data_IF_869611330515
#
_entry.id   IF_869611330515
#
_cell.length_a   1.000
_cell.length_b   1.000
_cell.length_c   1.000
_cell.angle_alpha   90.00
_cell.angle_beta   90.00
_cell.angle_gamma   90.00
#
_symmetry.space_group_name_H-M   'P 1'
#
loop_
_entity.id
_entity.type
_entity.pdbx_description
1 polymer ?
#
# COMPACT_ATOMS: atom_id res chain seq x y z
N UNK A 1 3.92 20.17 -7.73
CA UNK A 1 4.47 19.39 -8.86
C UNK A 1 3.74 18.35 -9.15
N UNK A 2 4.17 17.57 -10.11
CA UNK A 2 3.47 16.23 -10.06
C UNK A 2 4.52 15.66 -9.17
N UNK A 3 3.60 14.51 -8.46
CA UNK A 3 4.01 13.53 -8.05
C UNK A 3 3.64 11.97 -8.55
N UNK A 4 4.85 11.29 -7.58
CA UNK A 4 4.44 9.54 -8.48
C UNK A 4 3.78 8.88 -6.83
N UNK A 5 2.71 8.14 -7.18
CA UNK A 5 2.04 7.58 -6.08
C UNK A 5 2.03 5.83 -6.53
N UNK A 6 1.72 5.92 -5.78
CA UNK A 6 1.42 3.73 -5.66
C UNK A 6 0.15 3.26 -5.51
N UNK A 7 -0.61 2.73 -5.61
CA UNK A 7 -2.50 2.39 -4.95
C UNK A 7 -2.39 1.10 -5.28
N UNK A 8 -2.25 -0.08 -4.13
CA UNK A 8 -2.21 -1.44 -3.94
C UNK A 8 -4.31 -1.74 -3.86
N UNK A 9 -4.92 -2.29 -4.60
CA UNK A 9 -6.42 -2.19 -4.39
C UNK A 9 -6.87 -1.75 -5.31
N UNK A 10 -6.78 -0.91 -6.58
CA UNK A 10 -7.36 0.28 -6.84
C UNK A 10 -8.46 -0.07 -8.14
N UNK A 11 -8.93 -1.39 -8.10
CA UNK A 11 -9.91 -1.95 -8.82
C UNK A 11 -11.70 -1.11 -8.90
N UNK A 12 -11.19 -0.87 -7.66
CA UNK A 12 -12.78 -0.38 -7.16
C UNK A 12 -13.14 0.70 -5.55
N UNK A 13 -13.67 1.41 -5.45
CA UNK A 13 -14.03 1.71 -4.39
C UNK A 13 -13.28 3.32 -3.80
N UNK A 14 -12.56 2.71 -2.73
CA UNK A 14 -11.72 3.84 -1.98
C UNK A 14 -10.58 4.24 -3.34
N UNK A 15 -9.90 2.89 -3.34
CA UNK A 15 -8.45 2.43 -3.87
C UNK A 15 -8.98 3.55 -5.73
N UNK A 16 -10.21 3.05 -6.60
CA UNK A 16 -10.14 3.48 -7.56
C UNK A 16 -10.28 4.75 -7.40
N UNK A 17 -11.16 5.76 -6.53
CA UNK A 17 -11.54 7.27 -6.07
C UNK A 17 -10.17 8.08 -6.30
N UNK A 18 -8.91 7.61 -5.08
CA UNK A 18 -7.56 7.74 -5.36
C UNK A 18 -7.13 7.63 -6.66
N UNK A 19 -6.95 6.48 -7.63
CA UNK A 19 -6.50 6.48 -8.77
C UNK A 19 -7.31 8.09 -9.80
N UNK A 20 -8.30 7.85 -9.70
CA UNK A 20 -9.44 9.15 -10.45
C UNK A 20 -8.80 10.39 -9.81
N UNK A 21 -9.07 10.96 -8.64
CA UNK A 21 -8.65 12.16 -8.48
C UNK A 21 -7.18 12.43 -8.41
N UNK A 22 -5.85 11.49 -8.28
CA UNK A 22 -4.77 11.74 -8.71
C UNK A 22 -4.53 11.98 -9.78
N UNK A 23 -5.04 11.20 -11.29
CA UNK A 23 -4.68 11.69 -12.31
C UNK A 23 -5.68 13.32 -12.37
N UNK A 24 -6.62 12.65 -12.04
CA UNK A 24 -6.76 14.51 -12.57
C UNK A 24 -6.68 15.17 -12.15
N UNK A 25 -5.24 15.31 -11.06
CA UNK A 25 -4.36 16.39 -10.61
C UNK A 25 -2.84 16.38 -11.12
N UNK A 26 -3.26 15.77 -12.69
CA UNK A 26 -1.73 14.96 -13.38
C UNK A 26 -0.83 14.83 -12.44
N UNK A 27 -0.68 13.65 -11.38
CA UNK A 27 0.04 12.93 -11.04
C UNK A 27 0.37 11.65 -11.66
N UNK A 28 1.57 11.13 -11.74
CA UNK A 28 1.85 9.68 -11.80
C UNK A 28 1.25 8.87 -11.02
N UNK A 29 0.71 7.60 -11.57
CA UNK A 29 -0.26 6.62 -10.57
C UNK A 29 0.61 5.33 -10.85
N UNK A 30 0.73 5.08 -10.28
CA UNK A 30 0.94 3.21 -10.53
C UNK A 30 -0.53 2.27 -10.03
N UNK A 31 -1.06 1.74 -10.29
CA UNK A 31 -2.34 1.25 -9.60
C UNK A 31 -2.23 -0.10 -9.57
N UNK A 32 -2.82 -1.11 -9.03
CA UNK A 32 -2.71 -2.73 -8.90
C UNK A 32 -4.67 -3.18 -9.18
N UNK A 33 -4.26 -4.30 -9.95
CA UNK A 33 -5.48 -5.33 -9.84
C UNK A 33 -4.81 -6.31 -9.21
N UNK A 34 -6.11 -7.62 -9.11
CA UNK A 34 -5.56 -8.86 -8.82
C UNK A 34 -5.92 -9.70 -9.48
N UNK A 35 -6.46 -9.47 -10.82
CA UNK A 35 -6.28 -10.29 -12.12
C UNK A 35 -5.37 -9.91 -13.21
N UNK A 36 -4.63 -10.65 -13.87
CA UNK A 36 -3.71 -10.43 -15.31
C UNK A 36 -5.28 -9.63 -16.11
N UNK A 37 -4.39 -8.64 -16.66
CA UNK A 37 -5.45 -7.54 -17.23
C UNK A 37 -5.81 -7.78 -18.60
N UNK A 38 -5.28 -8.90 -19.47
CA UNK A 38 -5.15 -8.98 -20.70
C UNK A 38 -6.46 -10.06 -20.76
N UNK A 39 -7.32 -10.65 -20.22
CA UNK A 39 -8.29 -11.51 -20.02
C UNK A 39 -9.78 -10.94 -20.62
N UNK A 40 -9.68 -9.20 -19.91
CA UNK A 40 -10.75 -8.58 -20.56
C UNK A 40 -10.93 -7.41 -21.54
N UNK A 41 -10.00 -8.35 -22.59
CA UNK A 41 -9.74 -7.32 -23.63
C UNK A 41 -10.52 -8.46 -24.78
N UNK A 42 -10.49 -9.76 -24.42
CA UNK A 42 -11.76 -10.77 -25.33
C UNK A 42 -12.92 -10.48 -24.71
N UNK A 43 -14.11 -10.13 -25.63
CA UNK A 43 -14.93 -10.66 -25.06
C UNK A 43 -15.83 -11.83 -25.30
N UNK A 44 -15.61 -12.42 -24.03
CA UNK A 44 -15.78 -14.29 -23.82
C UNK A 44 -17.21 -14.27 -24.67
N UNK A 45 -17.44 -15.33 -25.49
CA UNK A 45 -17.95 -15.81 -26.62
C UNK A 45 -19.26 -16.30 -26.19
N UNK A 46 -20.42 -15.28 -25.77
CA UNK A 46 -21.65 -15.44 -25.34
C UNK A 46 -21.75 -16.83 -24.39
N UNK A 47 -21.61 -17.17 -23.51
CA UNK A 47 -22.33 -18.41 -23.26
C UNK A 47 -23.78 -18.18 -23.39
N UNK A 48 -24.73 -19.26 -23.64
CA UNK A 48 -26.13 -19.03 -23.77
C UNK A 48 -26.84 -18.94 -22.58
N UNK A 49 -27.52 -18.44 -22.54
CA UNK A 49 -28.38 -17.74 -21.12
C UNK A 49 -28.92 -18.95 -20.87
N UNK A 50 -29.05 -19.18 -18.95
CA UNK A 50 -29.51 -20.28 -18.45
C UNK A 50 -30.98 -20.27 -18.85
N UNK A 51 -32.26 -21.16 -19.60
CA UNK A 51 -33.47 -21.31 -19.10
C UNK A 51 -34.19 -20.74 -18.25
N UNK A 52 -34.95 -20.08 -17.93
CA UNK A 52 -36.16 -19.67 -16.82
C UNK A 52 -36.45 -20.53 -15.78
N UNK A 53 -35.90 -21.61 -15.39
CA UNK A 53 -36.85 -22.26 -14.43
C UNK A 53 -35.67 -23.14 -13.76
N UNK A 54 -34.78 -22.98 -13.03
CA UNK A 54 -33.88 -23.94 -12.65
C UNK A 54 -33.46 -23.43 -11.42
N UNK A 55 -34.23 -22.98 -9.94
CA UNK A 55 -33.41 -22.69 -8.92
C UNK A 55 -32.42 -23.33 -8.94
N UNK A 56 -30.98 -23.79 -8.50
CA UNK A 56 -30.61 -24.52 -7.09
C UNK A 56 -30.69 -24.12 -5.77
N UNK A 57 -30.63 -25.10 -5.20
CA UNK A 57 -30.86 -25.05 -4.09
C UNK A 57 -30.14 -25.37 -3.38
N UNK A 58 -29.60 -23.96 -2.45
CA UNK A 58 -28.05 -23.39 -2.27
C UNK A 58 -27.81 -24.76 -1.37
N UNK A 59 -26.79 -25.12 -1.44
CA UNK A 59 -25.43 -26.19 -0.56
C UNK A 59 -25.11 -25.22 0.47
N UNK A 60 -25.13 -25.68 1.46
CA UNK A 60 -24.95 -24.98 2.52
C UNK A 60 -23.20 -24.79 2.97
N UNK A 61 -22.70 -25.98 2.24
CA UNK A 61 -21.63 -26.59 2.21
C UNK A 61 -20.59 -26.29 1.18
N UNK A 62 -20.84 -25.18 0.19
CA UNK A 62 -20.06 -25.15 -1.01
C UNK A 62 -19.37 -23.42 -0.17
N UNK A 63 -18.04 -23.52 -0.67
CA UNK A 63 -17.14 -22.14 -0.31
C UNK A 63 -18.32 -21.81 -1.17
N UNK A 64 -18.21 -20.35 -0.74
CA UNK A 64 -19.01 -19.29 -1.63
C UNK A 64 -18.01 -18.31 -2.08
N UNK A 65 -18.17 -18.52 -3.62
CA UNK A 65 -17.40 -18.19 -4.76
C UNK A 65 -17.67 -16.38 -4.22
N UNK A 66 -16.59 -15.61 -4.10
CA UNK A 66 -16.81 -14.32 -3.81
C UNK A 66 -17.69 -13.38 -4.44
N UNK A 67 -18.69 -12.57 -3.83
CA UNK A 67 -19.78 -12.14 -4.59
C UNK A 67 -19.45 -11.46 -5.64
N UNK A 68 -18.34 -10.86 -6.35
CA UNK A 68 -17.75 -9.36 -6.70
C UNK A 68 -16.67 -10.25 -8.05
N UNK A 69 -16.90 -10.52 -9.10
CA UNK A 69 -15.76 -10.73 -10.38
C UNK A 69 -14.78 -9.66 -9.49
N UNK A 70 -13.45 -10.22 -9.47
CA UNK A 70 -12.44 -8.88 -9.26
C UNK A 70 -12.56 -7.83 -11.33
N UNK A 71 -13.75 -7.56 -11.45
CA UNK A 71 -13.13 -6.67 -12.44
C UNK A 71 -12.49 -5.57 -12.50
N UNK A 72 -11.36 -5.33 -12.99
CA UNK A 72 -11.01 -3.79 -13.29
C UNK A 72 -11.20 -3.52 -14.13
N UNK A 73 -12.31 -3.18 -15.34
CA UNK A 73 -13.14 -2.14 -15.97
C UNK A 73 -12.96 -0.71 -15.78
N UNK A 74 -13.40 -0.39 -14.57
CA UNK A 74 -13.57 0.81 -14.28
C UNK A 74 -11.96 1.41 -14.00
N UNK A 75 -10.68 0.53 -13.60
CA UNK A 75 -9.84 1.24 -13.78
C UNK A 75 -9.37 1.47 -14.86
N UNK A 76 -9.20 0.36 -16.04
CA UNK A 76 -8.74 0.39 -16.89
C UNK A 76 -9.24 1.80 -17.72
N UNK A 77 -10.99 1.94 -17.57
CA UNK A 77 -11.42 3.18 -17.76
C UNK A 77 -10.60 4.43 -17.67
N UNK A 78 -10.30 4.59 -16.81
CA UNK A 78 -9.36 5.70 -16.84
C UNK A 78 -8.39 5.92 -17.25
N UNK A 79 -7.87 4.92 -18.26
CA UNK A 79 -6.51 5.24 -19.42
C UNK A 79 -7.20 5.89 -20.63
N UNK A 80 -8.45 5.92 -20.83
CA UNK A 80 -8.87 7.03 -21.70
C UNK A 80 -9.31 8.70 -21.29
N UNK A 81 -9.19 8.52 -19.77
CA UNK A 81 -9.08 10.20 -19.72
C UNK A 81 -8.41 10.99 -19.98
N UNK A 82 -8.31 12.47 -19.89
CA UNK A 82 -7.05 13.23 -20.38
C UNK A 82 -5.70 13.25 -19.76
N UNK A 83 -5.70 12.54 -18.66
CA UNK A 83 -4.28 12.23 -18.04
C UNK A 83 -4.08 10.74 -17.91
N UNK A 84 -4.47 10.03 -18.48
CA UNK A 84 -4.82 8.67 -18.55
C UNK A 84 -3.11 8.19 -18.67
N UNK A 85 -3.02 8.94 -19.77
CA UNK A 85 -1.38 8.15 -19.99
C UNK A 85 -0.77 8.44 -18.80
N UNK A 86 -0.51 8.88 -17.20
CA UNK A 86 -0.09 9.00 -16.38
C UNK A 86 0.02 7.87 -15.53
N UNK A 87 -0.95 7.09 -15.98
CA UNK A 87 -1.40 5.70 -15.29
C UNK A 87 -0.41 4.59 -15.45
N UNK A 88 -0.06 3.64 -14.52
CA UNK A 88 0.44 2.46 -15.02
C UNK A 88 -0.25 1.26 -14.21
N UNK A 89 -0.73 0.10 -14.97
CA UNK A 89 -1.73 -0.94 -13.98
C UNK A 89 -0.50 -2.10 -13.85
N UNK A 90 -0.44 -2.48 -12.94
CA UNK A 90 0.36 -3.63 -12.29
C UNK A 90 -0.60 -4.96 -11.62
N UNK A 91 -0.18 -5.91 -11.84
CA UNK A 91 -0.86 -6.90 -11.31
C UNK A 91 -0.47 -7.07 -9.73
N UNK A 92 -1.22 -7.33 -8.82
CA UNK A 92 -0.74 -7.87 -7.42
C UNK A 92 -2.03 -8.13 -6.68
N UNK A 93 -1.59 -9.78 -6.29
CA UNK A 93 -2.97 -9.78 -4.75
C UNK A 93 -2.11 -9.78 -3.83
N UNK A 94 -2.82 -8.99 -3.01
CA UNK A 94 -1.72 -9.32 -1.48
C UNK A 94 -2.19 -10.41 -0.40
N UNK A 95 -3.08 -11.15 -1.08
CA UNK A 95 -3.05 -12.74 -0.42
C UNK A 95 -2.28 -13.73 -0.89
N UNK A 96 -1.41 -13.21 -1.60
CA UNK A 96 -0.36 -14.51 -2.46
C UNK A 96 0.88 -13.63 -2.67
N UNK A 97 2.12 -14.25 -1.67
CA UNK A 97 3.29 -14.03 -1.87
C UNK A 97 4.05 -13.88 -2.70
N UNK A 98 3.37 -14.97 -3.77
CA UNK A 98 4.35 -15.03 -5.14
C UNK A 98 3.92 -14.48 -5.83
N UNK A 99 2.75 -13.55 -5.66
CA UNK A 99 2.06 -12.50 -6.57
C UNK A 99 3.17 -11.16 -6.10
N UNK A 100 2.76 -11.12 -4.93
CA UNK A 100 3.68 -9.90 -4.02
C UNK A 100 5.13 -9.59 -4.64
N UNK A 101 5.85 -10.98 -4.81
CA UNK A 101 6.97 -10.80 -5.28
C UNK A 101 7.35 -10.16 -6.55
N UNK A 102 6.40 -11.30 -7.56
CA UNK A 102 6.38 -10.75 -9.16
C UNK A 102 6.04 -9.20 -9.26
N UNK A 103 5.08 -8.37 -8.21
CA UNK A 103 4.17 -7.29 -8.57
C UNK A 103 6.03 -6.31 -8.15
N UNK A 104 7.09 -6.64 -7.13
CA UNK A 104 7.93 -5.50 -6.62
C UNK A 104 8.78 -6.04 -7.45
N UNK A 105 9.11 -7.18 -8.96
CA UNK A 105 10.06 -7.42 -9.84
C UNK A 105 9.26 -6.15 -10.16
N UNK A 106 7.92 -6.11 -10.54
CA UNK A 106 7.88 -5.26 -12.17
C UNK A 106 7.90 -4.09 -11.37
N UNK A 107 7.18 -3.63 -9.96
CA UNK A 107 7.60 -2.28 -10.10
C UNK A 107 9.28 -1.62 -10.11
N UNK A 108 10.22 -2.62 -9.74
CA UNK A 108 11.41 -2.92 -10.03
C UNK A 108 12.15 -1.89 -11.50
N UNK A 109 11.50 -3.08 -12.42
CA UNK A 109 11.59 -2.84 -13.90
C UNK A 109 11.00 -1.22 -14.12
N UNK A 110 10.39 -0.43 -13.44
CA UNK A 110 9.66 0.69 -13.81
C UNK A 110 10.88 1.67 -13.16
N UNK A 111 12.03 1.71 -12.58
CA UNK A 111 13.29 2.39 -12.13
C UNK A 111 13.94 1.85 -13.49
N UNK A 112 14.13 1.77 -14.45
CA UNK A 112 15.09 1.33 -15.72
C UNK A 112 14.60 2.62 -16.30
N UNK A 113 15.82 2.86 -17.07
CA UNK A 113 16.30 4.24 -17.72
C UNK A 113 15.04 4.41 -19.25
N UNK A 114 14.46 5.74 -18.93
CA UNK A 114 13.34 5.53 -20.22
C UNK A 114 11.48 4.82 -19.13
N UNK A 115 11.73 4.76 -18.02
CA UNK A 115 10.45 3.87 -17.32
C UNK A 115 9.98 5.04 -16.22
N UNK A 116 8.54 4.81 -15.82
CA UNK A 116 8.13 5.47 -14.95
C UNK A 116 8.95 6.20 -14.11
N UNK A 117 9.68 5.37 -13.09
CA UNK A 117 10.11 5.32 -12.15
C UNK A 117 11.62 5.76 -11.97
N UNK A 118 11.93 6.85 -13.54
CA UNK A 118 13.56 6.60 -13.82
C UNK A 118 14.03 7.46 -12.99
N UNK A 119 13.74 8.47 -12.08
CA UNK A 119 14.35 9.34 -10.92
C UNK A 119 14.18 8.29 -9.77
N UNK A 120 13.76 7.23 -9.54
CA UNK A 120 13.93 6.55 -8.20
C UNK A 120 13.02 6.71 -6.90
N UNK A 121 12.28 7.41 -7.46
CA UNK A 121 11.39 8.02 -6.21
C UNK A 121 9.73 7.47 -6.33
N UNK A 122 9.79 7.47 -5.29
CA UNK A 122 8.04 6.63 -4.85
C UNK A 122 7.68 7.79 -3.85
N UNK A 123 6.57 9.06 -4.15
CA UNK A 123 6.42 9.93 -3.45
C UNK A 123 5.55 9.18 -2.46
N UNK A 124 4.19 8.46 -3.03
CA UNK A 124 3.49 7.90 -1.46
C UNK A 124 2.77 6.49 -1.82
N UNK A 125 3.18 5.56 -1.31
CA UNK A 125 2.72 4.37 -1.05
C UNK A 125 1.46 4.20 -0.56
N UNK A 126 0.15 3.96 -1.31
CA UNK A 126 -1.24 3.72 -0.43
C UNK A 126 -1.30 1.83 -0.68
N UNK A 127 -1.27 1.09 0.42
CA UNK A 127 -1.91 0.00 0.66
C UNK A 127 -3.35 -0.03 1.30
N UNK A 128 -4.28 0.27 0.41
CA UNK A 128 -5.69 0.01 0.41
C UNK A 128 -6.81 -1.17 0.48
N UNK A 129 -6.26 -2.68 -0.63
CA UNK A 129 -6.59 -3.55 -0.28
C UNK A 129 -7.17 -4.23 1.32
N UNK A 130 -8.19 -4.27 1.06
CA UNK A 130 -8.76 -5.18 1.81
C UNK A 130 -9.90 -5.73 1.40
N UNK A 131 -10.41 -6.71 3.06
CA UNK A 131 -12.05 -7.44 3.18
C UNK A 131 -12.52 -7.21 3.96
N UNK A 132 -13.87 -6.99 4.11
CA UNK A 132 -14.95 -7.49 4.96
C UNK A 132 -15.77 -8.14 4.79
N UNK A 133 -15.79 -9.57 5.77
CA UNK A 133 -16.89 -10.72 5.41
C UNK A 133 -17.71 -10.04 6.59
N UNK A 134 -18.98 -10.29 6.55
CA UNK A 134 -19.97 -10.00 7.34
C UNK A 134 -21.29 -10.28 7.14
N UNK A 135 -21.69 -11.08 8.24
CA UNK A 135 -20.99 -10.96 9.89
C UNK A 135 -19.96 -12.07 10.14
N UNK A 136 -18.46 -10.96 10.91
CA UNK A 136 -17.54 -11.58 11.55
C UNK A 136 -17.56 -12.25 12.81
N UNK A 137 -18.64 -12.57 13.79
CA UNK A 137 -18.73 -12.64 14.75
C UNK A 137 -17.16 -13.66 15.55
N UNK A 138 -16.72 -13.54 16.33
CA UNK A 138 -15.34 -14.49 16.66
C UNK A 138 -15.88 -15.19 17.61
N UNK A 139 -17.52 -16.03 17.88
CA UNK A 139 -17.91 -16.98 18.36
C UNK A 139 -18.33 -17.87 17.23
N UNK A 140 -18.12 -17.31 16.29
CA UNK A 140 -19.16 -17.96 15.16
C UNK A 140 -18.19 -17.85 13.28
N UNK A 141 -17.41 -17.23 13.67
CA UNK A 141 -16.76 -17.09 12.16
C UNK A 141 -16.16 -18.25 12.32
N UNK A 142 -15.77 -18.69 10.80
CA UNK A 142 -15.05 -19.97 10.79
C UNK A 142 -13.42 -19.72 10.67
N UNK A 143 -12.27 -20.77 10.85
CA UNK A 143 -11.37 -20.43 10.83
C UNK A 143 -10.67 -20.27 9.20
N UNK A 144 -10.85 -20.22 8.03
CA UNK A 144 -10.62 -20.18 6.37
C UNK A 144 -11.47 -18.51 6.60
N UNK A 145 -12.43 -17.77 6.76
CA UNK A 145 -12.79 -16.65 7.04
C UNK A 145 -12.07 -16.18 7.98
N UNK A 146 -12.23 -16.37 8.71
CA UNK A 146 -11.03 -15.21 10.12
C UNK A 146 -9.41 -15.59 9.44
N UNK A 147 -8.77 -16.16 9.12
CA UNK A 147 -7.48 -16.30 8.43
C UNK A 147 -7.61 -15.76 7.01
N UNK A 148 -8.34 -15.68 5.99
CA UNK A 148 -8.97 -14.34 5.27
C UNK A 148 -8.87 -13.13 5.30
N UNK A 149 -9.52 -12.72 6.54
CA UNK A 149 -9.49 -11.47 7.10
C UNK A 149 -8.00 -10.57 7.49
N UNK A 150 -7.50 -12.01 7.95
CA UNK A 150 -5.73 -11.63 8.69
C UNK A 150 -4.87 -11.91 7.47
N UNK A 151 -4.96 -12.51 6.16
CA UNK A 151 -3.67 -12.88 5.10
C UNK A 151 -4.18 -11.20 4.46
N UNK A 152 -5.61 -11.05 4.09
CA UNK A 152 -5.78 -9.51 3.38
C UNK A 152 -5.43 -8.72 3.96
N UNK A 153 -5.63 -8.16 5.13
CA UNK A 153 -5.57 -6.59 5.65
C UNK A 153 -4.46 -6.53 6.53
N UNK A 154 -4.10 -7.68 6.74
CA UNK A 154 -2.71 -7.83 7.74
C UNK A 154 -1.26 -8.09 7.13
N UNK A 155 -1.54 -9.06 7.14
CA UNK A 155 0.08 -10.15 6.32
C UNK A 155 0.04 -9.26 5.04
N UNK A 156 -0.70 -9.29 4.32
CA UNK A 156 -0.48 -8.85 2.50
C UNK A 156 -0.12 -7.41 2.84
N UNK A 157 -0.47 -6.11 3.67
CA UNK A 157 -0.17 -4.73 3.19
C UNK A 157 1.15 -5.02 3.69
N UNK A 158 1.83 -5.37 4.85
CA UNK A 158 3.06 -5.43 6.04
C UNK A 158 3.93 -6.15 4.86
N UNK A 159 3.71 -7.46 4.31
CA UNK A 159 4.84 -7.70 3.38
C UNK A 159 4.90 -7.31 2.03
N UNK A 160 4.04 -6.47 1.75
CA UNK A 160 3.64 -5.65 0.46
C UNK A 160 4.67 -4.34 0.76
N UNK A 161 4.62 -3.99 1.58
CA UNK A 161 5.21 -2.75 2.34
C UNK A 161 6.64 -3.03 2.64
N UNK A 162 6.99 -4.30 3.35
CA UNK A 162 8.55 -4.94 2.82
C UNK A 162 9.53 -4.93 1.93
N UNK A 163 8.85 -5.52 0.82
CA UNK A 163 9.02 -6.13 -0.07
C UNK A 163 9.42 -4.56 -0.73
N UNK A 164 8.41 -3.86 -0.75
CA UNK A 164 8.81 -2.67 -1.46
C UNK A 164 9.91 -1.62 -1.07
N UNK A 165 9.87 -1.60 0.16
CA UNK A 165 11.01 -0.96 1.18
C UNK A 165 12.44 -1.64 0.76
N UNK A 166 12.37 -2.74 -0.11
CA UNK A 166 13.67 -3.48 -0.25
C UNK A 166 14.11 -3.44 -1.42
N UNK A 167 13.53 -2.20 -2.45
CA UNK A 167 13.96 -1.50 -3.08
C UNK A 167 15.21 -0.57 -3.48
N UNK A 168 14.93 0.04 -1.93
CA UNK A 168 16.03 1.24 -1.69
C UNK A 168 17.32 0.66 -1.43
N UNK A 169 17.45 -0.72 -1.63
CA UNK A 169 19.02 -1.17 -1.82
C UNK A 169 19.37 -2.03 -3.35
N UNK A 170 20.51 -1.94 -3.35
CA UNK A 170 21.13 -1.94 -5.04
C UNK A 170 20.74 -4.01 -4.76
N UNK A 171 20.89 -3.99 -5.57
CA UNK A 171 20.90 -5.88 -6.17
C UNK A 171 22.04 -6.27 -5.89
N UNK A 172 22.80 -6.73 -5.07
CA UNK A 172 23.88 -7.41 -5.08
C UNK A 172 23.91 -8.30 -5.81
N UNK A 173 24.96 -8.23 -6.60
CA UNK A 173 25.52 -9.43 -8.03
C UNK A 173 25.45 -10.36 -7.29
N UNK A 174 24.71 -11.94 -7.42
CA UNK A 174 25.30 -13.24 -7.53
C UNK A 174 26.22 -13.07 -6.76
N UNK A 175 26.82 -13.43 -5.58
CA UNK A 175 28.35 -13.84 -5.00
C UNK A 175 28.37 -15.34 -5.38
N UNK A 176 29.37 -14.95 -6.25
CA UNK A 176 30.35 -16.26 -7.20
C UNK A 176 30.96 -16.96 -6.38
N UNK A 177 29.93 -18.26 -5.60
CA UNK A 177 30.71 -19.26 -4.87
C UNK A 177 31.27 -19.98 -5.72
N UNK A 178 32.53 -19.78 -5.74
CA UNK A 178 33.42 -20.69 -6.28
C UNK A 178 33.68 -22.40 -6.56
N UNK A 179 32.31 -23.02 -7.15
CA UNK A 179 32.84 -24.06 -7.44
C UNK A 179 33.19 -24.18 -8.85
N UNK A 180 34.30 -24.79 -8.92
CA UNK A 180 35.25 -25.10 -10.03
C UNK A 180 34.69 -26.98 -10.42
N UNK A 181 33.94 -26.71 -11.83
CA UNK A 181 33.59 -27.59 -12.44
C UNK A 181 33.32 -27.42 -13.97
N UNK A 182 34.52 -27.60 -14.31
CA UNK A 182 34.23 -27.84 -16.38
C UNK A 182 33.52 -28.59 -16.51
N UNK A 183 32.54 -28.13 -17.55
CA UNK A 183 32.06 -28.46 -18.90
C UNK A 183 31.44 -27.62 -19.73
N UNK A 184 31.89 -27.14 -20.55
CA UNK A 184 32.00 -26.78 -22.08
C UNK A 184 30.74 -27.28 -22.79
N UNK A 185 29.89 -26.03 -22.31
CA UNK A 185 28.78 -25.47 -23.72
C UNK A 185 28.36 -24.25 -23.77
N UNK A 186 27.94 -24.32 -24.69
CA UNK A 186 28.24 -22.80 -25.77
C UNK A 186 26.48 -22.14 -25.33
N UNK A 187 26.78 -21.59 -24.47
CA UNK A 187 25.07 -20.57 -24.08
C UNK A 187 25.36 -19.37 -24.89
N UNK A 188 24.26 -19.51 -25.25
CA UNK A 188 23.77 -17.90 -25.82
C UNK A 188 24.20 -16.78 -25.21
N UNK A 189 24.38 -16.07 -25.57
CA UNK A 189 25.00 -14.56 -24.22
C UNK A 189 23.38 -13.64 -24.16
N UNK A 190 22.58 -14.15 -22.93
CA UNK A 190 22.11 -13.70 -22.12
C UNK A 190 22.47 -12.11 -22.48
N UNK A 191 21.42 -11.09 -22.85
CA UNK A 191 21.48 -10.12 -23.08
C UNK A 191 21.91 -8.94 -21.57
N UNK A 192 22.74 -8.22 -21.61
CA UNK A 192 23.16 -7.65 -19.90
C UNK A 192 22.06 -7.02 -19.38
N UNK A 193 21.34 -7.55 -18.66
CA UNK A 193 20.19 -7.15 -17.76
C UNK A 193 20.41 -5.54 -17.62
N UNK A 194 20.01 -4.73 -18.03
CA UNK A 194 20.06 -3.09 -17.85
C UNK A 194 20.07 -2.49 -15.79
N UNK A 195 20.79 -2.07 -15.47
CA UNK A 195 21.01 -2.05 -14.49
C UNK A 195 19.81 -1.12 -13.93
N UNK A 196 19.43 -1.67 -12.66
CA UNK A 196 18.16 -0.80 -11.83
C UNK A 196 18.52 -0.09 -10.71
N UNK A 197 18.10 1.54 -11.25
CA UNK A 197 18.34 1.87 -10.06
C UNK A 197 17.31 1.49 -8.73
N UNK A 198 17.53 2.10 -7.24
CA UNK A 198 17.20 1.90 -6.25
C UNK A 198 16.34 3.13 -6.00
N UNK A 199 14.68 2.66 -5.31
CA UNK A 199 13.88 3.08 -5.57
C UNK A 199 13.64 3.53 -4.06
N UNK A 200 13.45 4.91 -3.70
CA UNK A 200 13.14 5.44 -2.82
C UNK A 200 11.57 5.48 -2.52
N UNK A 201 10.56 5.51 -1.05
CA UNK A 201 9.73 5.94 -0.68
C UNK A 201 9.76 6.30 0.13
N UNK A 202 8.60 7.52 0.14
CA UNK A 202 8.82 9.11 1.22
C UNK A 202 8.01 8.71 2.24
N UNK A 203 6.51 8.43 1.47
CA UNK A 203 5.31 7.83 2.62
C UNK A 203 4.67 6.77 2.29
N UNK A 204 3.93 5.79 3.56
CA UNK A 204 4.10 4.53 3.33
C UNK A 204 2.14 5.26 4.61
N UNK A 205 1.41 5.13 2.96
CA UNK A 205 -0.24 5.13 3.89
C UNK A 205 -0.91 3.85 3.66
N UNK A 206 -1.33 3.03 5.19
CA UNK A 206 -2.20 2.29 5.39
C UNK A 206 -3.75 2.48 5.39
N UNK A 207 -4.48 1.93 4.69
CA UNK A 207 -5.96 1.82 4.51
C UNK A 207 -6.47 1.15 6.07
N UNK A 208 -6.70 1.85 6.90
CA UNK A 208 -7.39 1.22 8.59
C UNK A 208 -8.14 1.36 8.42
N UNK A 209 -8.97 1.38 9.94
CA UNK A 209 -10.29 1.51 10.29
C UNK A 209 -10.48 1.90 12.08
N UNK A 210 -11.35 2.57 12.10
CA UNK A 210 -11.56 3.12 13.74
C UNK A 210 -12.17 1.78 14.41
N UNK A 211 -12.85 0.63 13.55
CA UNK A 211 -13.13 -0.33 14.05
C UNK A 211 -11.77 -1.14 14.60
N UNK A 212 -10.56 -0.48 13.98
CA UNK A 212 -8.95 -1.42 14.45
C UNK A 212 -8.64 -1.03 15.25
N UNK A 213 -8.83 0.13 16.12
CA UNK A 213 -8.68 0.62 17.54
C UNK A 213 -8.83 0.16 19.19
N UNK A 214 -7.87 -0.12 19.13
CA UNK A 214 -7.88 -0.98 20.56
C UNK A 214 -8.24 0.01 21.71
N UNK A 215 -8.04 1.21 21.84
CA UNK A 215 -8.14 2.20 22.60
C UNK A 215 -10.07 2.68 22.12
N UNK A 216 -10.60 2.77 21.17
CA UNK A 216 -11.83 3.00 20.87
C UNK A 216 -12.99 1.98 20.58
N UNK A 217 -12.70 1.05 21.91
CA UNK A 217 -13.94 -0.57 21.22
C UNK A 217 -15.36 0.11 21.26
N UNK A 218 -15.91 0.15 20.12
CA UNK A 218 -17.16 0.48 19.12
C UNK A 218 -18.33 -1.16 19.20
N UNK A 219 -18.43 -1.23 21.02
CA UNK A 219 -19.19 -2.04 21.68
C UNK A 219 -20.56 -2.72 20.67
N UNK A 220 -20.97 -1.46 19.90
CA UNK A 220 -22.07 -1.68 19.35
C UNK A 220 -21.83 -2.34 17.65
N UNK A 221 -20.57 -2.27 16.95
CA UNK A 221 -20.68 -3.08 15.90
C UNK A 221 -20.21 -4.29 15.99
N UNK A 222 -21.73 -5.04 16.39
CA UNK A 222 -21.79 -6.87 15.98
C UNK A 222 -21.77 -6.76 14.62
N UNK A 223 -20.54 -8.50 14.78
CA UNK A 223 -20.78 -8.49 13.46
C UNK A 223 -18.74 -8.50 13.01
N UNK A 224 -18.42 -7.62 13.35
CA UNK A 224 -17.21 -6.95 13.13
C UNK A 224 -16.03 -7.26 13.39
N UNK A 225 -16.37 -8.50 14.70
CA UNK A 225 -15.09 -9.14 14.97
C UNK A 225 -13.82 -9.03 14.47
N UNK A 226 -13.66 -10.00 13.53
CA UNK A 226 -13.18 -10.76 12.71
C UNK A 226 -12.26 -9.01 11.82
N UNK A 227 -13.12 -8.88 10.89
CA UNK A 227 -12.17 -7.25 10.42
C UNK A 227 -11.47 -6.42 11.35
N UNK A 228 -12.28 -5.90 12.61
CA UNK A 228 -11.68 -5.35 13.70
C UNK A 228 -10.46 -6.19 14.07
N UNK A 229 -10.57 -7.52 14.29
CA UNK A 229 -9.13 -8.26 14.91
C UNK A 229 -7.96 -8.08 13.97
N UNK A 230 -8.29 -8.07 12.51
CA UNK A 230 -7.08 -7.77 11.85
C UNK A 230 -6.28 -6.40 11.29
N UNK A 231 -7.64 -5.27 11.57
CA UNK A 231 -7.25 -3.88 11.52
C UNK A 231 -6.51 -3.73 12.64
N UNK A 232 -6.78 -3.93 14.14
CA UNK A 232 -6.12 -4.08 15.38
C UNK A 232 -4.62 -4.47 14.91
N UNK A 233 -4.59 -5.77 14.58
CA UNK A 233 -2.99 -6.01 13.89
C UNK A 233 -2.44 -5.49 13.20
N UNK A 234 -3.27 -4.67 11.95
CA UNK A 234 -2.30 -4.17 11.42
C UNK A 234 -2.19 -2.89 11.77
N UNK A 235 -2.71 -2.47 12.59
CA UNK A 235 -2.00 -1.19 13.63
C UNK A 235 -1.09 -1.22 13.98
N UNK A 236 -1.17 -2.38 14.93
CA UNK A 236 0.23 -2.55 15.61
C UNK A 236 1.24 -3.22 14.73
N UNK A 237 1.36 -3.57 13.60
CA UNK A 237 2.36 -4.16 12.88
C UNK A 237 2.81 -2.60 12.22
N UNK A 238 2.35 -2.11 12.03
CA UNK A 238 2.98 -0.74 11.42
C UNK A 238 3.54 0.42 12.32
N UNK A 239 3.21 0.06 13.58
CA UNK A 239 4.19 0.38 14.76
C UNK A 239 5.50 -0.11 15.00
N UNK A 240 5.54 -1.16 14.37
CA UNK A 240 6.71 -2.16 14.57
C UNK A 240 7.52 -1.48 13.33
N UNK A 241 6.78 -1.77 12.14
CA UNK A 241 7.52 -1.38 10.97
C UNK A 241 8.23 -0.04 10.83
N UNK A 242 7.26 0.99 11.18
CA UNK A 242 7.78 2.47 11.31
C UNK A 242 9.15 2.87 12.68
N UNK A 243 9.30 1.56 13.62
CA UNK A 243 10.03 1.95 14.39
C UNK A 243 11.74 1.14 13.84
N UNK A 244 11.28 -0.08 12.57
CA UNK A 244 12.88 -0.37 12.72
C UNK A 244 13.02 0.47 11.16
N UNK A 245 12.12 1.19 9.95
CA UNK A 245 12.47 2.04 9.38
C UNK A 245 12.95 2.96 9.84
N UNK A 246 12.79 4.15 10.92
CA UNK A 246 13.48 4.43 11.82
C UNK A 246 15.20 4.19 12.21
N UNK A 247 14.81 3.06 12.87
CA UNK A 247 16.67 2.70 13.00
C UNK A 247 17.27 1.93 12.07
N UNK A 248 17.18 1.71 10.80
CA UNK A 248 17.52 1.39 9.81
C UNK A 248 18.55 2.91 9.14
N UNK A 249 17.43 3.96 8.91
CA UNK A 249 17.95 5.15 8.65
C UNK A 249 18.63 5.65 9.55
N UNK A 250 18.94 5.94 10.94
CA UNK A 250 19.85 6.43 11.49
C UNK A 250 20.83 5.57 11.69
N UNK A 251 21.05 3.91 11.54
CA UNK A 251 22.24 3.57 11.28
C UNK A 251 23.33 3.26 10.14
N UNK A 252 22.31 4.21 9.18
CA UNK A 252 23.21 4.34 8.12
C UNK A 252 23.91 6.19 7.77
N UNK A 253 23.15 6.58 9.31
CA UNK A 253 23.97 8.17 9.22
C UNK A 253 25.28 7.87 10.00
N UNK A 254 26.44 8.46 8.92
CA UNK A 254 27.96 9.06 9.54
C UNK A 254 27.95 9.13 10.77
N UNK A 255 28.84 8.26 11.72
CA UNK A 255 28.57 8.89 12.67
C UNK A 255 29.57 10.01 13.25
N UNK A 256 28.89 10.97 13.85
CA UNK A 256 29.60 12.44 14.02
C UNK A 256 30.98 12.36 14.33
N UNK A 257 31.53 11.07 14.89
CA UNK A 257 33.09 11.29 15.08
C UNK A 257 34.20 11.07 13.92
N UNK A 258 33.87 10.62 12.99
CA UNK A 258 34.39 10.48 11.61
C UNK A 258 34.55 11.68 11.09
N UNK A 259 33.68 12.73 10.90
CA UNK A 259 33.27 13.85 10.58
C UNK A 259 34.62 15.03 10.80
N UNK A 260 34.34 14.78 12.33
CA UNK A 260 35.29 15.91 12.77
C UNK A 260 36.48 15.43 12.82
N UNK A 261 37.11 14.07 12.48
CA UNK A 261 38.31 13.94 12.19
C UNK A 261 38.85 14.03 10.88
N UNK A 262 37.85 14.30 9.97
CA UNK A 262 38.16 14.68 8.81
C UNK A 262 38.20 16.16 8.64
N UNK A 263 37.32 17.05 8.99
CA UNK A 263 37.70 18.32 8.98
C UNK A 263 38.62 18.84 10.05
N UNK A 264 39.28 18.24 10.48
CA UNK A 264 40.74 18.37 11.57
C UNK A 264 41.95 18.50 10.37
N UNK A 265 42.02 17.28 9.76
CA UNK A 265 42.76 17.21 8.44
C UNK A 265 42.64 18.14 7.15
N UNK A 266 41.76 18.65 6.86
CA UNK A 266 41.55 19.14 5.34
C UNK A 266 40.80 20.18 5.72
N UNK A 267 41.08 21.39 6.40
CA UNK A 267 40.17 22.18 6.26
C UNK A 267 39.26 23.18 5.12
N UNK A 268 39.95 22.97 3.88
CA UNK A 268 39.09 23.42 2.83
C UNK A 268 38.33 22.53 2.14
N UNK A 269 37.76 21.69 2.72
CA UNK A 269 36.76 20.33 2.40
C UNK A 269 35.63 20.85 2.96
N UNK A 270 34.64 22.17 1.85
CA UNK A 270 33.29 22.39 2.29
C UNK A 270 32.62 20.79 2.60
N UNK A 271 31.52 21.27 3.58
CA UNK A 271 30.88 19.95 3.87
C UNK A 271 30.00 19.96 2.59
N UNK A 272 29.96 18.83 1.52
CA UNK A 272 29.45 18.46 0.86
C UNK A 272 27.42 18.41 1.48
N UNK A 273 26.74 19.24 1.55
CA UNK A 273 25.60 19.38 1.77
C UNK A 273 24.55 18.17 0.84
N UNK A 274 25.07 17.76 0.45
CA UNK A 274 24.62 16.94 -1.01
C UNK A 274 24.37 15.27 -1.02
N UNK A 275 25.10 14.84 0.32
CA UNK A 275 25.08 13.46 0.80
C UNK A 275 24.17 13.31 2.00
N UNK A 276 23.49 13.89 2.38
CA UNK A 276 22.81 12.71 3.70
C UNK A 276 21.24 12.47 2.86
N UNK A 277 21.58 11.26 1.79
CA UNK A 277 20.61 10.82 1.50
C UNK A 277 19.32 10.42 2.39
N UNK A 278 18.06 11.14 2.57
CA UNK A 278 17.14 11.17 3.38
C UNK A 278 16.55 9.68 3.47
N UNK A 279 16.66 8.66 3.43
CA UNK A 279 16.36 6.73 3.77
C UNK A 279 15.16 7.16 4.79
N UNK A 280 14.64 8.55 4.90
CA UNK A 280 13.46 8.77 5.66
C UNK A 280 12.27 8.47 4.99
N UNK A 281 11.32 7.35 5.77
CA UNK A 281 10.14 7.05 5.08
C UNK A 281 9.10 7.03 6.41
N UNK A 282 7.87 8.04 5.88
CA UNK A 282 6.85 8.49 6.89
C UNK A 282 6.02 7.13 6.59
N UNK A 283 5.65 6.53 7.60
CA UNK A 283 4.48 5.73 7.73
C UNK A 283 3.44 6.50 8.46
N UNK A 284 1.50 6.12 8.13
CA UNK A 284 0.21 6.40 8.18
C UNK A 284 -0.31 5.53 8.45
N UNK A 285 -1.03 5.62 9.45
CA UNK A 285 -2.73 4.96 8.99
C UNK A 285 -3.49 5.53 9.23
N UNK A 286 -4.43 5.76 8.06
CA UNK A 286 -5.63 6.36 7.82
C UNK A 286 -7.15 5.71 7.80
N UNK A 287 -7.83 6.02 8.58
CA UNK A 287 -9.18 5.41 8.92
C UNK A 287 -10.11 6.29 7.62
N UNK A 288 -10.96 5.97 6.58
CA UNK A 288 -11.46 6.76 5.56
C UNK A 288 -12.64 7.40 5.67
N UNK A 289 -13.13 7.24 6.98
CA UNK A 289 -14.33 7.47 7.07
C UNK A 289 -15.84 6.40 7.08
N UNK A 290 -16.71 6.36 7.29
CA UNK A 290 -17.62 5.45 7.17
C UNK A 290 -18.36 5.85 5.37
N UNK A 291 -17.72 5.03 5.17
CA UNK A 291 -17.76 5.73 3.57
C UNK A 291 -18.60 4.25 1.90
N UNK A 292 -19.45 5.07 1.63
CA UNK A 292 -20.40 4.31 0.82
C UNK A 292 -19.50 3.97 -0.57
N UNK A 293 -19.11 2.37 -0.11
CA UNK A 293 -18.83 1.67 -1.33
C UNK A 293 -19.31 -0.05 -1.00
N UNK A 294 -18.92 -0.97 -1.88
CA UNK A 294 -19.64 -2.22 -2.23
C UNK A 294 -19.20 -2.44 -0.57
N UNK A 295 -18.16 -2.39 -0.47
CA UNK A 295 -17.49 -3.18 0.53
C UNK A 295 -18.34 -2.51 2.24
N UNK A 296 -18.81 -1.67 2.52
CA UNK A 296 -19.78 -1.25 3.29
C UNK A 296 -21.48 -1.46 2.97
N UNK A 297 -21.84 -1.97 1.56
CA UNK A 297 -23.30 -2.33 1.74
C UNK A 297 -23.28 -3.55 2.27
N UNK A 298 -23.46 -3.60 3.47
CA UNK A 298 -23.88 -4.89 4.29
C UNK A 298 -24.90 -4.44 5.37
N UNK A 299 -26.07 -5.83 5.58
CA UNK A 299 -26.86 -5.61 6.13
C UNK A 299 -26.79 -5.93 7.39
N UNK A 300 -26.94 -4.08 8.46
CA UNK A 300 -26.54 -4.01 9.58
C UNK A 300 -28.41 -4.02 10.02
N UNK A 301 -27.95 -4.51 11.40
CA UNK A 301 -29.18 -3.93 12.55
C UNK A 301 -29.42 -2.70 13.23
N UNK A 302 -28.29 -1.97 12.93
CA UNK A 302 -28.17 -0.39 13.23
C UNK A 302 -27.97 0.69 12.02
N UNK A 303 -28.19 1.96 12.35
CA UNK A 303 -28.17 3.01 11.43
C UNK A 303 -26.97 3.63 11.66
N UNK A 304 -26.31 3.68 10.25
CA UNK A 304 -24.73 4.01 10.24
C UNK A 304 -24.85 5.90 9.89
N UNK A 305 -23.99 6.39 10.78
CA UNK A 305 -24.46 7.73 10.92
C UNK A 305 -23.36 8.12 10.14
N UNK A 306 -23.28 9.04 9.39
CA UNK A 306 -21.92 9.96 8.87
C UNK A 306 -21.46 10.05 7.39
N UNK A 307 -22.43 8.55 7.12
CA UNK A 307 -21.89 8.07 5.61
C UNK A 307 -21.38 9.25 4.68
N UNK A 308 -20.60 9.13 3.73
CA UNK A 308 -19.45 10.11 3.09
C UNK A 308 -19.40 9.23 1.81
N UNK A 309 -19.56 10.39 0.46
CA UNK A 309 -18.89 9.88 -0.59
C UNK A 309 -17.27 9.22 -0.92
N UNK A 310 -17.13 8.60 -1.24
CA UNK A 310 -15.51 7.91 -2.13
C UNK A 310 -15.24 9.41 -2.60
N UNK A 311 -15.34 10.45 -3.28
CA UNK A 311 -15.33 11.57 -3.60
C UNK A 311 -14.58 11.92 -2.57
N UNK A 312 -15.28 12.63 -1.58
CA UNK A 312 -15.37 13.36 -0.28
C UNK A 312 -14.18 12.67 0.33
N UNK A 313 -14.71 11.65 0.92
CA UNK A 313 -12.96 10.90 1.70
C UNK A 313 -11.99 11.19 0.69
N UNK A 314 -11.37 11.07 -0.45
CA UNK A 314 -10.41 11.29 -1.11
C UNK A 314 -10.06 12.05 -1.33
N UNK A 315 -10.71 13.25 -1.14
CA UNK A 315 -10.38 14.86 -1.14
C UNK A 315 -10.13 15.18 0.17
N UNK A 316 -10.50 14.95 1.63
CA UNK A 316 -9.72 15.04 2.58
C UNK A 316 -8.77 14.56 3.18
N UNK A 317 -8.24 12.54 2.51
CA UNK A 317 -7.29 11.53 2.71
C UNK A 317 -6.16 12.45 1.84
N UNK A 318 -6.62 13.20 1.00
CA UNK A 318 -5.48 13.64 0.17
C UNK A 318 -4.97 14.78 0.87
N UNK A 319 -5.70 15.64 1.31
CA UNK A 319 -4.83 17.11 2.75
C UNK A 319 -4.37 16.53 3.75
N UNK A 320 -4.69 15.14 3.83
CA UNK A 320 -4.53 14.44 5.41
C UNK A 320 -2.76 13.78 4.99
N UNK A 321 -2.65 13.67 3.94
CA UNK A 321 -1.62 12.82 3.17
C UNK A 321 -0.07 13.86 3.11
N UNK A 322 -0.61 15.02 2.53
CA UNK A 322 0.35 16.03 2.14
C UNK A 322 0.65 16.78 3.53
N UNK A 323 -0.16 17.12 4.45
CA UNK A 323 -0.07 17.76 5.38
C UNK A 323 0.95 16.83 6.44
N UNK A 324 0.86 15.89 6.73
CA UNK A 324 1.16 14.34 7.88
C UNK A 324 2.28 13.49 7.09
N UNK A 325 2.35 13.46 5.46
CA UNK A 325 3.41 12.69 4.96
C UNK A 325 4.32 13.37 4.90
N UNK A 326 5.80 12.99 4.31
CA UNK A 326 7.01 13.43 4.11
C UNK A 326 7.48 14.72 3.80
N UNK A 327 7.47 15.71 4.14
CA UNK A 327 8.27 17.17 3.64
C UNK A 327 6.27 17.79 4.18
N UNK A 328 5.67 17.55 4.45
CA UNK A 328 4.51 17.98 4.74
C UNK A 328 4.90 19.10 5.96
N UNK A 329 3.71 20.16 6.26
CA UNK A 329 3.69 21.09 7.34
C UNK A 329 3.75 20.70 9.03
N UNK A 330 3.04 19.35 8.71
CA UNK A 330 3.35 18.04 10.48
C UNK A 330 3.30 16.77 9.99
N UNK A 331 4.71 16.87 9.59
CA UNK A 331 4.81 15.44 9.00
C UNK A 331 5.09 14.83 9.67
N UNK A 332 4.70 13.51 10.12
CA UNK A 332 4.44 12.58 11.18
C UNK A 332 3.73 12.99 12.55
N UNK A 333 2.87 14.29 12.32
CA UNK A 333 2.03 14.62 13.29
C UNK A 333 2.60 15.42 14.48
N UNK A 334 4.21 15.40 14.30
CA UNK A 334 5.07 15.88 15.60
C UNK A 334 4.54 17.59 15.87
N UNK A 335 4.21 18.29 14.75
CA UNK A 335 3.52 19.72 15.67
C UNK A 335 2.24 19.44 16.21
N UNK A 336 1.04 18.68 15.80
CA UNK A 336 0.21 18.21 16.25
C UNK A 336 0.33 17.81 17.49
N UNK A 337 1.13 16.66 17.38
CA UNK A 337 1.54 16.09 19.22
C UNK A 337 2.21 17.42 19.93
N UNK A 338 2.92 18.26 19.36
CA UNK A 338 3.31 19.52 20.52
C UNK A 338 2.99 20.04 21.34
N UNK A 339 1.41 20.50 19.61
CA UNK A 339 0.54 21.77 20.33
C UNK A 339 -0.47 21.14 21.46
N UNK A 340 -0.71 19.53 21.71
CA UNK A 340 -1.46 18.70 22.56
C UNK A 340 -0.29 18.64 23.82
N UNK A 341 0.37 19.10 23.74
CA UNK A 341 1.51 18.54 25.22
C UNK A 341 2.04 17.05 25.48
N UNK A 342 1.51 16.55 23.59
CA UNK A 342 2.31 15.15 23.93
C UNK A 342 3.60 14.88 23.21
N UNK A 343 4.20 14.40 23.58
CA UNK A 343 5.97 13.83 23.15
C UNK A 343 5.23 12.58 21.57
N UNK A 344 5.56 13.06 20.90
CA UNK A 344 5.40 12.49 19.92
C UNK A 344 7.08 11.68 19.49
N UNK A 345 7.32 10.40 19.39
CA UNK A 345 8.38 9.52 19.29
C UNK A 345 8.85 9.89 17.76
N UNK A 346 10.21 10.00 17.23
CA UNK A 346 10.38 10.37 15.70
C UNK A 346 10.53 9.14 15.46
N UNK A 347 10.04 9.09 14.24
CA UNK A 347 9.98 8.04 13.21
C UNK A 347 8.76 7.09 13.51
N UNK A 348 8.01 7.40 14.53
CA UNK A 348 6.55 7.03 14.85
C UNK A 348 5.74 6.60 13.75
N UNK A 349 5.02 5.15 13.59
CA UNK A 349 3.66 5.77 13.46
C UNK A 349 2.15 6.34 13.89
N UNK A 350 1.50 7.26 12.82
CA UNK A 350 0.51 7.56 13.28
C UNK A 350 -0.81 7.38 12.77
N UNK A 351 -1.89 7.50 13.32
CA UNK A 351 -3.02 7.20 12.70
C UNK A 351 -4.07 8.05 13.04
N UNK A 352 -4.75 8.60 11.97
CA UNK A 352 -5.41 9.67 11.38
C UNK A 352 -7.07 9.41 10.70
N UNK A 353 -7.96 9.91 10.78
CA UNK A 353 -8.93 10.08 10.42
C UNK A 353 -8.91 10.90 8.97
N UNK A 354 -10.02 10.66 7.73
CA UNK A 354 -10.39 11.47 7.06
C UNK A 354 -10.37 12.74 6.61
N UNK A 355 -10.59 13.40 8.24
CA UNK A 355 -10.86 14.93 8.17
C UNK A 355 -9.36 14.90 9.15
N UNK A 356 -7.97 14.45 9.29
CA UNK A 356 -7.40 14.81 9.64
C UNK A 356 -7.07 15.67 11.37
N UNK A 357 -7.85 14.55 12.01
CA UNK A 357 -7.92 14.26 13.35
C UNK A 357 -7.10 12.90 13.95
N UNK A 358 -6.43 13.26 14.59
CA UNK A 358 -5.81 12.09 15.27
C UNK A 358 -6.27 11.21 16.14
N UNK A 359 -6.26 9.74 15.41
CA UNK A 359 -7.27 9.15 15.84
C UNK A 359 -6.12 7.52 17.08
N UNK A 360 -6.72 7.40 17.95
CA UNK A 360 -5.53 6.64 19.08
C UNK A 360 -5.79 4.97 18.61
N UNK A 361 -4.64 4.47 18.54
CA UNK A 361 -4.44 2.80 18.23
C UNK A 361 -6.09 1.72 18.88
#
# INVERSE_FOLDING_TARGET
MPQTWLIVGATRGIGLEFTSQLLSLGHTVIATARSPTHSLLTPSPSLPLPLPNQTPNPDPHSPRTPKFPSNASNLWALTGTPNGHNLTILECDVSDEKSIKSFTESVRKLGRKGGVLEGGVIDVVVLNAGVLEYPGRVSEISFTSFAHHLHTNTIGPLITASHLLSLSSPLLPPSSSSSTSSSTQPTTPLSPLQPTIPIQIKTMVFTSSDSGSTTNFRSFEDGFGAYAASKAALNQGLRHLAAEIHRKSRSKAPSTSASISNLITNPNLQPNSAESGNDKTVVLALHPGEVSTDMANVALDWEVEGIISPQESISCMLKVIREKGYGGQDEGGVVSARSEGKREEEGAATFWTWEGKRYPW
#
